data_IF_950043559511
#
_entry.id   IF_950043559511
#
_cell.length_a   1.000
_cell.length_b   1.000
_cell.length_c   1.000
_cell.angle_alpha   90.00
_cell.angle_beta   90.00
_cell.angle_gamma   90.00
#
_symmetry.space_group_name_H-M   'P 1'
#
loop_
_entity.id
_entity.type
_entity.pdbx_description
1 polymer ?
#
# COMPACT_ATOMS: atom_id res chain seq x y z
N UNK A 1 15.98 -1.20 -4.92
CA UNK A 1 15.53 -2.06 -4.06
C UNK A 1 14.61 -2.91 -5.28
N UNK A 2 14.41 -3.89 -4.49
CA UNK A 2 13.28 -5.44 -5.02
C UNK A 2 12.02 -5.31 -4.41
N UNK A 3 11.14 -6.08 -5.20
CA UNK A 3 9.47 -6.06 -4.93
C UNK A 3 9.65 -6.55 -3.39
N UNK A 4 10.35 -7.66 -2.99
CA UNK A 4 10.51 -8.04 -1.34
C UNK A 4 10.91 -7.19 -0.64
N UNK A 5 11.86 -6.24 -1.30
CA UNK A 5 12.67 -5.67 -0.38
C UNK A 5 11.29 -4.26 0.17
N UNK A 6 10.85 -3.60 -1.05
CA UNK A 6 10.00 -2.93 -0.60
C UNK A 6 9.22 -3.13 -0.26
N UNK A 7 7.98 -4.61 0.12
CA UNK A 7 6.51 -4.62 0.90
C UNK A 7 7.38 -5.01 2.40
N UNK A 8 9.10 -5.55 2.49
CA UNK A 8 9.44 -5.83 3.99
C UNK A 8 9.78 -4.14 4.70
N UNK A 9 10.05 -3.35 4.15
CA UNK A 9 10.43 -1.83 4.18
C UNK A 9 8.98 -0.83 4.76
N UNK A 10 7.77 -1.51 4.22
CA UNK A 10 6.42 -0.90 5.25
C UNK A 10 5.95 -1.63 6.53
N UNK A 11 6.09 -1.05 7.46
CA UNK A 11 5.32 -1.83 8.88
C UNK A 11 3.79 -1.80 8.17
N UNK A 12 3.60 -3.52 8.48
CA UNK A 12 2.21 -3.99 8.59
C UNK A 12 1.80 -4.08 9.95
N UNK A 13 0.41 -2.89 10.18
CA UNK A 13 -0.47 -3.20 11.41
C UNK A 13 -1.55 -3.68 11.06
N UNK A 14 -2.67 -3.60 12.01
CA UNK A 14 -3.80 -4.96 12.16
C UNK A 14 -4.60 -3.82 13.06
N UNK A 15 -6.00 -3.69 12.37
CA UNK A 15 -7.32 -3.51 13.61
C UNK A 15 -7.50 -5.15 14.19
N UNK A 16 -7.58 -5.23 15.36
CA UNK A 16 -8.24 -6.03 15.77
C UNK A 16 -7.17 -7.21 15.64
N UNK A 17 -7.66 -8.77 15.96
CA UNK A 17 -6.68 -10.05 16.03
C UNK A 17 -6.36 -10.22 14.87
N UNK A 18 -7.64 -10.31 13.58
CA UNK A 18 -7.56 -10.86 12.67
C UNK A 18 -6.55 -10.45 11.55
N UNK A 19 -5.80 -11.20 10.87
CA UNK A 19 -5.16 -10.80 9.58
C UNK A 19 -5.73 -10.40 8.51
N UNK A 20 -7.01 -10.16 8.26
CA UNK A 20 -7.98 -9.82 7.02
C UNK A 20 -8.48 -8.10 7.22
N UNK A 21 -7.80 -7.80 8.61
CA UNK A 21 -8.08 -6.15 8.89
C UNK A 21 -6.65 -5.25 8.93
N UNK A 22 -5.59 -6.10 8.08
CA UNK A 22 -4.14 -5.73 7.98
C UNK A 22 -3.72 -4.38 6.89
N UNK A 23 -3.48 -3.24 7.26
CA UNK A 23 -2.94 -2.02 6.72
C UNK A 23 -1.74 -1.92 6.95
N UNK A 24 -1.36 -0.70 5.99
CA UNK A 24 -0.20 -0.13 5.99
C UNK A 24 -0.46 1.57 5.96
N UNK A 25 0.35 2.26 6.76
CA UNK A 25 0.02 3.64 6.93
C UNK A 25 0.75 4.09 5.57
N UNK A 26 0.50 4.77 5.04
CA UNK A 26 0.82 5.67 3.82
C UNK A 26 2.18 6.56 4.08
N UNK A 27 2.40 6.92 4.74
CA UNK A 27 3.22 8.01 5.86
C UNK A 27 4.78 6.80 6.09
N UNK A 28 4.60 5.91 6.06
CA UNK A 28 5.32 4.57 6.26
C UNK A 28 6.12 3.83 4.88
N UNK A 29 5.42 4.30 4.25
CA UNK A 29 5.86 3.98 2.72
C UNK A 29 7.35 5.09 2.24
N UNK A 30 8.56 4.17 1.55
CA UNK A 30 9.94 4.74 1.16
C UNK A 30 9.64 5.73 -0.33
N UNK A 31 10.20 6.78 -0.55
CA UNK A 31 9.97 7.52 -1.72
C UNK A 31 10.90 6.72 -2.67
N UNK A 32 10.74 6.96 -4.13
CA UNK A 32 9.62 7.36 -4.52
C UNK A 32 8.38 6.71 -4.57
N UNK A 33 7.89 5.58 -4.01
CA UNK A 33 7.07 4.86 -4.50
C UNK A 33 5.29 5.22 -3.46
N UNK A 34 5.75 5.96 -2.26
CA UNK A 34 4.81 6.64 -1.64
C UNK A 34 3.70 7.42 -2.74
N UNK A 35 4.20 8.29 -3.73
CA UNK A 35 3.39 8.76 -4.24
C UNK A 35 2.56 8.54 -5.72
N UNK A 36 3.40 7.37 -6.32
CA UNK A 36 2.80 6.75 -7.08
C UNK A 36 1.95 5.38 -6.64
N UNK A 37 1.94 4.97 -5.00
CA UNK A 37 1.03 4.45 -4.68
C UNK A 37 -0.26 5.06 -4.58
N UNK A 38 -0.33 6.17 -3.34
CA UNK A 38 -1.24 7.30 -3.58
C UNK A 38 -2.28 8.14 -4.93
N UNK A 39 -1.75 8.04 -5.86
CA UNK A 39 -2.20 8.23 -6.98
C UNK A 39 -2.91 6.98 -7.87
N UNK A 40 -2.30 5.91 -7.44
CA UNK A 40 -2.79 4.61 -7.17
C UNK A 40 -4.28 4.52 -7.02
N UNK A 41 -3.96 5.17 -5.54
CA UNK A 41 -5.25 4.09 -4.55
C UNK A 41 -6.30 5.31 -4.80
N UNK A 42 -6.47 6.29 -5.70
CA UNK A 42 -7.22 7.41 -5.15
C UNK A 42 -8.22 6.60 -5.88
N UNK A 43 -9.69 6.55 -5.42
CA UNK A 43 -10.70 5.86 -5.55
C UNK A 43 -10.83 4.64 -5.00
N UNK A 44 -9.50 4.03 -4.40
CA UNK A 44 -9.87 3.01 -3.48
C UNK A 44 -10.65 2.90 -2.38
N UNK A 45 -10.92 2.25 -1.73
CA UNK A 45 -11.90 2.20 -0.42
C UNK A 45 -10.27 1.89 0.39
N UNK A 46 -10.47 3.00 1.51
CA UNK A 46 -9.41 2.85 2.33
C UNK A 46 -9.42 2.62 4.08
N UNK A 47 -8.65 2.02 4.71
CA UNK A 47 -9.26 1.77 6.37
C UNK A 47 -9.28 3.36 6.83
N UNK A 48 -10.20 4.07 7.28
CA UNK A 48 -9.45 5.34 8.08
C UNK A 48 -9.65 4.57 9.50
N UNK A 49 -8.40 4.94 9.82
CA UNK A 49 -7.49 4.62 11.49
C UNK A 49 -7.74 6.46 12.08
N UNK A 50 -7.76 6.09 13.05
CA UNK A 50 -7.44 7.61 13.37
C UNK A 50 -6.25 7.14 14.10
N UNK A 51 -5.47 8.81 14.31
CA UNK A 51 -4.17 9.28 14.47
C UNK A 51 -2.92 8.33 13.74
N UNK A 52 -3.22 7.50 12.56
CA UNK A 52 -2.19 7.09 11.80
C UNK A 52 -2.50 7.69 10.37
N UNK A 53 -3.65 8.31 10.06
CA UNK A 53 -3.41 9.41 8.86
C UNK A 53 -3.77 8.50 8.01
N UNK A 54 -3.58 8.78 6.15
CA UNK A 54 -3.52 7.84 5.42
C UNK A 54 -3.41 6.73 5.57
N UNK A 55 -4.30 5.47 5.02
CA UNK A 55 -3.98 4.17 5.30
C UNK A 55 -4.05 3.48 3.75
N UNK A 56 -3.63 2.22 3.77
CA UNK A 56 -4.21 1.46 2.64
C UNK A 56 -4.39 -0.07 3.31
N UNK A 57 -5.23 -1.27 2.69
CA UNK A 57 -5.41 -2.36 2.71
C UNK A 57 -3.99 -2.80 2.26
N UNK A 58 -3.51 -4.33 3.29
CA UNK A 58 -2.17 -4.49 3.06
C UNK A 58 -2.30 -4.98 1.38
N UNK A 59 -3.78 -5.63 1.54
CA UNK A 59 -4.42 -6.56 0.05
C UNK A 59 -3.52 -5.61 -1.44
N UNK A 60 -3.97 -4.64 -0.83
CA UNK A 60 -4.04 -3.43 -2.16
C UNK A 60 -2.74 -2.83 -2.41
N UNK A 61 -1.38 -2.80 -1.20
CA UNK A 61 -0.19 -2.59 -1.51
C UNK A 61 0.68 -3.78 -2.04
N UNK A 62 0.01 -4.86 -1.26
CA UNK A 62 0.51 -6.31 -2.41
C UNK A 62 0.16 -6.42 -3.83
N UNK A 63 -0.66 -6.48 -4.33
CA UNK A 63 -1.09 -6.07 -5.70
C UNK A 63 -0.63 -5.14 -6.25
N UNK A 64 -0.10 -4.17 -5.55
CA UNK A 64 0.42 -2.76 -6.40
C UNK A 64 1.70 -2.90 -6.50
N UNK A 65 2.54 -3.47 -5.93
CA UNK A 65 4.31 -4.07 -5.43
C UNK A 65 3.65 -5.12 -6.81
N UNK A 66 3.57 -5.94 -6.80
CA UNK A 66 3.44 -7.34 -7.34
C UNK A 66 3.21 -7.24 -8.75
N UNK A 67 2.30 -5.75 -8.76
CA UNK A 67 1.97 -5.53 -10.59
C UNK A 67 0.95 -6.19 -10.59
N UNK A 68 -0.18 -6.51 -9.84
CA UNK A 68 -1.27 -7.37 -10.19
C UNK A 68 -2.58 -6.54 -9.88
N UNK A 69 -2.21 -5.08 -9.59
CA UNK A 69 -3.32 -3.97 -9.19
C UNK A 69 -4.49 -4.09 -10.63
N UNK A 70 -5.60 -4.28 -10.44
CA UNK A 70 -6.70 -4.52 -11.61
C UNK A 70 -7.41 -3.19 -11.37
N UNK A 71 -6.74 -1.75 -10.73
CA UNK A 71 -7.95 -0.85 -10.84
C UNK A 71 -7.57 0.41 -12.00
N UNK A 72 -6.06 0.02 -12.26
CA UNK A 72 -5.88 1.35 -13.29
C UNK A 72 -4.01 0.67 -13.47
N UNK A 73 -3.30 0.37 -14.97
CA UNK A 73 -2.38 0.19 -15.03
C UNK A 73 -1.42 0.91 -15.57
N UNK A 74 -1.57 2.24 -15.24
CA UNK A 74 -0.77 3.27 -15.48
C UNK A 74 0.19 4.04 -14.60
N UNK A 75 -0.02 3.69 -12.89
CA UNK A 75 0.36 3.66 -11.79
C UNK A 75 0.84 2.42 -11.01
N UNK A 76 1.47 1.13 -12.03
CA UNK A 76 1.82 0.04 -11.74
C UNK A 76 3.71 0.04 -11.04
N UNK A 77 3.64 -0.25 -9.74
CA UNK A 77 5.04 -0.86 -9.27
C UNK A 77 6.48 -0.05 -9.89
N UNK A 78 7.77 -0.71 -9.10
CA UNK A 78 8.86 -0.33 -10.01
C UNK A 78 8.35 0.14 -11.36
N UNK A 79 7.86 0.47 -11.63
CA UNK A 79 8.45 0.93 -13.51
C UNK A 79 10.11 1.93 -13.43
N UNK A 80 10.55 1.40 -14.46
CA UNK A 80 11.85 1.64 -14.62
C UNK A 80 12.00 3.37 -14.99
#
# INVERSE_FOLDING_TARGET
MTRDELIAAVPVRRMGTSTAYAYIALADIPAPWRHQFEQALRGSAAPAVPDVGPCAWLTDWQQWVMGSWHRDSRAEGLQP
#
